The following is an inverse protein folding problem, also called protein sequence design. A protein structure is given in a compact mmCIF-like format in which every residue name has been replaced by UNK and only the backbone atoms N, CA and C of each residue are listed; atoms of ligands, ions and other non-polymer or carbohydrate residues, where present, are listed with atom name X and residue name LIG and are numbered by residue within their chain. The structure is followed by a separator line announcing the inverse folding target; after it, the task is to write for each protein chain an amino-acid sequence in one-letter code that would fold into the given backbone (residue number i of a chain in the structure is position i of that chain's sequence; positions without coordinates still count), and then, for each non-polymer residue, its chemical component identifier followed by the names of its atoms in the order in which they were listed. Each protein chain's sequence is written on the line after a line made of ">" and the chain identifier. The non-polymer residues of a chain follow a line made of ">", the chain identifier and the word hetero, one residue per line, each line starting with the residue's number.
data_IF_943582993287
#
_entry.id   IF_943582993287
#
_cell.length_a   1.000
_cell.length_b   1.000
_cell.length_c   1.000
_cell.angle_alpha   90.00
_cell.angle_beta   90.00
_cell.angle_gamma   90.00
#
_symmetry.space_group_name_H-M   'P 1'
#
loop_
_entity.id
_entity.type
_entity.pdbx_description
1 polymer ?
#
# COMPACT_ATOMS: atom_id res chain seq x y z
N UNK A 1 13.98 -10.04 4.26
CA UNK A 1 13.74 -8.36 4.85
C UNK A 1 14.44 -7.94 3.76
N UNK A 2 13.57 -6.66 3.35
CA UNK A 2 14.05 -5.81 2.10
C UNK A 2 15.29 -5.13 2.39
N UNK A 3 16.63 -5.45 1.48
CA UNK A 3 17.90 -4.68 2.10
C UNK A 3 17.49 -3.32 2.16
N UNK A 4 17.71 -2.56 3.32
CA UNK A 4 18.35 -1.45 3.54
C UNK A 4 19.81 -1.09 2.93
N UNK A 5 19.49 -0.05 2.49
CA UNK A 5 21.06 0.98 1.59
C UNK A 5 21.95 0.90 3.26
N UNK A 6 23.16 0.52 2.71
CA UNK A 6 23.89 0.69 3.57
C UNK A 6 24.72 2.54 3.98
N UNK A 7 24.08 3.03 3.35
CA UNK A 7 24.38 4.34 3.31
C UNK A 7 23.48 5.14 4.28
N UNK A 8 21.71 4.44 4.16
CA UNK A 8 20.85 4.63 5.00
C UNK A 8 21.09 4.59 6.12
N UNK A 9 21.65 3.20 6.67
CA UNK A 9 22.37 2.74 8.24
C UNK A 9 23.17 3.72 8.68
N UNK A 10 24.42 3.58 7.59
CA UNK A 10 25.12 4.84 8.31
C UNK A 10 24.71 6.01 8.41
N UNK A 11 23.66 6.59 8.11
CA UNK A 11 22.93 7.79 7.83
C UNK A 11 22.66 7.60 9.83
N UNK A 12 21.43 7.11 9.99
CA UNK A 12 21.36 6.69 11.31
C UNK A 12 22.15 6.10 12.43
N UNK A 13 23.13 5.55 12.42
CA UNK A 13 24.34 5.56 13.29
C UNK A 13 24.82 6.72 13.43
N UNK A 14 25.22 7.54 12.28
CA UNK A 14 25.85 8.85 12.67
C UNK A 14 25.20 9.97 13.80
N UNK A 15 23.49 10.04 13.28
CA UNK A 15 22.71 10.47 13.89
C UNK A 15 22.20 10.58 15.47
N UNK A 16 22.85 9.23 15.57
CA UNK A 16 22.58 8.86 17.00
C UNK A 16 23.94 8.53 17.68
N UNK A 17 24.60 8.67 16.97
CA UNK A 17 26.23 9.05 17.40
C UNK A 17 26.52 10.54 18.02
N UNK A 18 26.01 11.14 16.97
CA UNK A 18 26.21 12.91 17.35
C UNK A 18 25.26 12.80 18.86
N UNK A 19 24.33 12.23 18.84
CA UNK A 19 23.32 12.06 20.15
C UNK A 19 24.13 11.41 21.41
N UNK A 20 25.27 11.14 21.04
CA UNK A 20 26.22 10.54 22.25
C UNK A 20 25.25 8.79 22.83
N UNK A 21 24.71 8.75 21.49
CA UNK A 21 24.33 7.20 21.50
C UNK A 21 25.18 6.47 21.51
N UNK A 22 25.50 4.96 22.12
CA UNK A 22 25.94 3.63 21.88
C UNK A 22 25.46 2.85 20.77
N UNK A 23 25.70 2.80 19.44
CA UNK A 23 25.27 2.08 18.27
C UNK A 23 25.20 0.63 17.88
N UNK A 24 24.93 -0.24 18.15
CA UNK A 24 24.92 -1.20 17.67
C UNK A 24 24.25 -1.78 16.69
N UNK A 25 24.94 -2.05 15.09
CA UNK A 25 24.33 -2.46 13.97
C UNK A 25 24.33 -3.85 13.85
N UNK A 26 22.83 -4.14 13.79
CA UNK A 26 22.32 -5.68 13.37
C UNK A 26 21.72 -5.79 11.96
N UNK A 27 22.64 -6.66 11.52
CA UNK A 27 22.21 -7.20 10.37
C UNK A 27 21.23 -8.53 9.80
N UNK A 28 20.18 -8.35 9.83
CA UNK A 28 19.52 -9.41 9.64
C UNK A 28 19.39 -10.05 8.06
N UNK A 29 20.11 -11.22 7.77
CA UNK A 29 20.22 -11.95 6.75
C UNK A 29 18.86 -12.31 5.60
N UNK A 30 18.60 -11.54 4.37
CA UNK A 30 17.12 -12.12 3.73
C UNK A 30 17.50 -13.53 3.12
N UNK A 31 16.64 -14.35 2.87
CA UNK A 31 16.86 -15.05 2.35
C UNK A 31 17.08 -14.96 0.76
N UNK A 32 17.97 -14.86 0.18
CA UNK A 32 18.57 -15.13 -1.32
C UNK A 32 18.12 -16.22 -2.38
N UNK A 33 17.11 -16.92 -1.95
CA UNK A 33 16.75 -18.14 -3.01
C UNK A 33 15.36 -17.94 -2.75
N UNK A 34 14.94 -18.48 -4.52
CA UNK A 34 13.43 -18.68 -4.27
C UNK A 34 12.89 -17.04 -5.32
N UNK A 35 11.78 -17.36 -5.02
CA UNK A 35 10.91 -16.16 -5.12
C UNK A 35 11.48 -14.56 -4.69
N UNK A 36 12.59 -14.22 -4.45
CA UNK A 36 14.03 -12.80 -3.48
C UNK A 36 14.35 -12.80 -4.66
N UNK A 37 14.69 -13.66 -4.93
CA UNK A 37 15.79 -13.96 -6.19
C UNK A 37 15.54 -13.66 -7.58
N UNK A 38 14.26 -13.74 -8.11
CA UNK A 38 13.54 -13.55 -9.06
C UNK A 38 13.25 -12.11 -9.28
N UNK A 39 13.35 -11.36 -10.64
CA UNK A 39 13.28 -10.49 -11.18
C UNK A 39 11.58 -9.70 -10.22
N UNK A 40 11.18 -8.17 -10.83
CA UNK A 40 10.54 -7.35 -10.11
C UNK A 40 9.07 -7.84 -11.44
N UNK A 41 8.43 -8.38 -10.77
CA UNK A 41 6.79 -8.80 -11.36
C UNK A 41 6.34 -8.84 -10.43
N UNK A 42 4.43 -8.21 -11.17
CA UNK A 42 3.74 -8.54 -10.03
C UNK A 42 2.91 -9.91 -9.52
N UNK A 43 3.36 -10.83 -10.42
CA UNK A 43 2.67 -12.26 -9.71
C UNK A 43 3.58 -12.44 -8.77
N UNK A 44 4.82 -12.33 -8.56
CA UNK A 44 5.20 -12.15 -7.01
C UNK A 44 3.81 -12.14 -6.08
N UNK A 45 3.39 -11.21 -6.12
CA UNK A 45 2.13 -10.35 -5.12
C UNK A 45 0.97 -11.87 -4.65
N UNK A 46 0.68 -12.54 -5.63
CA UNK A 46 0.08 -13.65 -5.44
C UNK A 46 1.12 -15.07 -4.62
N UNK A 47 2.52 -15.24 -5.36
CA UNK A 47 3.14 -16.02 -5.05
C UNK A 47 3.48 -15.71 -3.31
N UNK A 48 3.71 -14.90 -3.08
CA UNK A 48 3.83 -14.19 -1.24
C UNK A 48 2.82 -14.35 -0.89
N UNK A 49 1.86 -12.99 -0.93
CA UNK A 49 1.05 -12.66 -0.09
C UNK A 49 -0.23 -13.89 0.22
N UNK A 50 -0.55 -14.74 -0.82
CA UNK A 50 -1.06 -16.29 -1.01
C UNK A 50 -0.91 -17.06 -0.05
N UNK A 51 0.39 -16.91 0.09
CA UNK A 51 1.24 -17.94 0.57
C UNK A 51 1.46 -17.17 2.43
N UNK A 52 0.39 -17.01 3.58
CA UNK A 52 0.55 -16.38 4.62
C UNK A 52 1.81 -17.09 5.07
N UNK A 53 1.79 -17.91 5.44
CA UNK A 53 2.98 -18.46 6.31
C UNK A 53 4.43 -17.62 5.54
N UNK A 54 4.45 -17.83 4.30
CA UNK A 54 5.39 -17.48 3.79
C UNK A 54 5.61 -15.96 3.72
N UNK A 55 4.15 -15.11 3.53
CA UNK A 55 4.02 -13.83 3.81
C UNK A 55 4.90 -13.00 5.58
N UNK A 56 4.05 -14.17 6.38
CA UNK A 56 4.51 -13.82 7.60
C UNK A 56 6.25 -14.09 7.87
N UNK A 57 6.65 -15.39 7.00
CA UNK A 57 7.95 -15.58 7.55
C UNK A 57 9.18 -13.96 6.55
N UNK A 58 8.78 -13.54 5.28
CA UNK A 58 9.22 -12.94 4.49
C UNK A 58 8.86 -10.91 5.36
N UNK A 59 7.87 -10.87 6.13
CA UNK A 59 7.62 -9.58 6.35
C UNK A 59 7.47 -9.51 8.04
N UNK A 60 7.21 -10.43 8.56
CA UNK A 60 7.64 -10.88 10.01
C UNK A 60 8.85 -12.19 10.43
N UNK A 61 9.15 -12.14 11.37
CA UNK A 61 10.30 -13.21 11.87
C UNK A 61 9.39 -14.59 11.42
N UNK A 62 10.17 -15.47 11.27
CA UNK A 62 10.20 -16.65 10.94
C UNK A 62 8.93 -18.05 11.83
N UNK A 63 8.32 -18.17 11.06
CA UNK A 63 7.31 -19.28 11.11
C UNK A 63 6.98 -19.94 12.52
N UNK A 64 6.13 -19.78 13.36
CA UNK A 64 5.63 -20.06 14.40
C UNK A 64 4.38 -19.54 14.75
N UNK A 65 3.20 -19.88 15.12
CA UNK A 65 2.39 -18.85 16.19
C UNK A 65 3.28 -17.56 17.02
N UNK A 66 2.62 -16.32 16.88
CA UNK A 66 3.28 -15.35 17.40
C UNK A 66 4.19 -15.87 18.79
N UNK A 67 5.28 -16.22 18.75
CA UNK A 67 6.06 -16.40 20.48
C UNK A 67 4.91 -15.90 21.10
N UNK A 68 4.73 -16.86 22.16
CA UNK A 68 4.85 -15.97 23.75
C UNK A 68 5.60 -15.06 23.69
N UNK A 69 4.93 -13.81 24.43
CA UNK A 69 5.97 -12.52 24.84
C UNK A 69 6.95 -12.81 25.75
N UNK A 70 8.04 -12.54 24.90
CA UNK A 70 9.43 -12.84 25.21
C UNK A 70 10.59 -13.74 24.55
N UNK A 71 9.90 -14.44 23.57
CA UNK A 71 10.37 -15.66 22.59
C UNK A 71 11.00 -15.38 21.95
N UNK A 72 11.08 -14.29 20.80
CA UNK A 72 11.55 -14.07 19.50
C UNK A 72 13.40 -13.68 19.76
N UNK A 73 13.82 -14.36 18.83
CA UNK A 73 15.68 -14.07 19.57
C UNK A 73 16.26 -12.76 19.23
N UNK A 74 15.50 -11.56 18.32
CA UNK A 74 15.69 -9.85 18.62
C UNK A 74 15.28 -9.53 19.68
N UNK A 75 13.96 -10.08 20.81
CA UNK A 75 13.84 -9.40 21.85
C UNK A 75 15.14 -10.40 22.99
N UNK A 76 15.14 -11.34 22.73
CA UNK A 76 16.10 -11.48 23.30
C UNK A 76 17.59 -10.73 23.19
N UNK A 77 18.12 -10.33 22.16
CA UNK A 77 19.27 -9.78 21.95
C UNK A 77 19.07 -8.43 22.33
N UNK A 78 18.02 -8.16 22.72
CA UNK A 78 17.38 -6.54 23.17
C UNK A 78 17.67 -6.44 24.62
N UNK A 79 16.82 -7.43 25.24
CA UNK A 79 16.67 -7.92 26.64
C UNK A 79 18.59 -7.98 26.66
N UNK A 80 19.18 -8.82 26.70
CA UNK A 80 20.61 -9.26 26.54
C UNK A 80 21.08 -7.91 27.22
N UNK A 81 21.32 -7.24 25.81
CA UNK A 81 22.25 -6.37 25.21
C UNK A 81 21.71 -4.69 25.73
N UNK A 82 20.45 -4.71 26.70
CA UNK A 82 19.48 -4.02 27.36
C UNK A 82 19.53 -2.47 26.35
N UNK A 83 18.91 -2.71 25.14
CA UNK A 83 18.85 -1.13 24.12
C UNK A 83 17.65 -0.76 25.00
N UNK A 84 18.14 0.99 25.21
CA UNK A 84 17.10 1.47 25.34
C UNK A 84 16.13 2.25 23.94
N UNK A 85 16.53 2.05 22.37
CA UNK A 85 15.91 2.26 21.56
C UNK A 85 16.47 1.18 20.53
N UNK A 86 15.09 0.68 19.44
CA UNK A 86 15.90 -0.22 18.16
C UNK A 86 14.95 0.81 17.33
N UNK A 87 15.94 0.67 16.18
CA UNK A 87 15.56 1.18 15.27
C UNK A 87 15.51 0.34 13.80
N UNK A 88 14.50 0.10 12.67
CA UNK A 88 14.30 -1.16 12.31
C UNK A 88 13.29 -1.24 11.46
N UNK A 89 13.19 -2.19 10.46
CA UNK A 89 11.95 -2.02 9.45
C UNK A 89 11.09 -2.35 10.23
N UNK A 90 9.77 -2.37 9.83
CA UNK A 90 8.38 -2.77 10.56
C UNK A 90 8.69 -4.55 10.56
N UNK A 91 7.96 -5.03 11.73
CA UNK A 91 7.73 -6.38 12.12
C UNK A 91 9.48 -6.52 13.03
N UNK A 92 10.77 -6.06 12.50
CA UNK A 92 12.02 -6.23 13.21
C UNK A 92 12.46 -5.03 14.28
N UNK A 93 11.65 -4.66 14.72
CA UNK A 93 12.08 -3.70 16.00
C UNK A 93 11.39 -4.55 17.47
N UNK A 94 10.89 -5.42 17.49
CA UNK A 94 11.06 -6.17 19.30
C UNK A 94 10.06 -5.89 19.51
N UNK A 95 9.21 -6.53 20.82
CA UNK A 95 8.08 -6.38 21.36
C UNK A 95 8.47 -4.59 21.84
N UNK A 96 7.55 -3.61 21.64
CA UNK A 96 7.74 -2.53 22.48
C UNK A 96 7.48 -2.52 24.19
N UNK A 97 7.12 -3.24 24.62
CA UNK A 97 7.36 -3.42 25.88
C UNK A 97 8.90 -4.03 26.64
N UNK A 98 9.70 -3.88 25.70
CA UNK A 98 11.05 -4.04 26.05
C UNK A 98 11.67 -3.22 25.77
N UNK A 99 11.36 -2.23 24.72
CA UNK A 99 12.67 -1.48 24.23
C UNK A 99 11.64 -0.25 23.39
N UNK A 100 12.02 1.16 23.31
CA UNK A 100 11.15 1.66 22.44
C UNK A 100 11.72 1.79 20.88
N UNK A 101 10.36 1.35 20.46
CA UNK A 101 11.02 0.82 19.10
C UNK A 101 10.23 1.21 18.05
N UNK A 102 11.30 1.96 16.74
CA UNK A 102 11.32 2.93 15.83
C UNK A 102 11.04 2.67 14.39
N UNK A 103 9.96 2.44 13.70
CA UNK A 103 9.94 1.74 12.39
C UNK A 103 10.88 2.86 11.44
N UNK A 104 12.04 1.75 11.10
CA UNK A 104 12.74 2.81 9.97
C UNK A 104 11.90 2.32 8.11
N UNK A 105 11.11 3.54 7.90
CA UNK A 105 10.65 3.04 6.72
C UNK A 105 11.08 3.76 5.25
N UNK A 106 12.31 3.58 5.56
CA UNK A 106 13.11 4.28 4.42
C UNK A 106 14.08 3.11 3.67
N UNK A 107 13.89 2.83 2.54
CA UNK A 107 14.85 1.31 2.57
C UNK A 107 16.05 1.73 1.51
N UNK A 108 15.89 2.47 0.67
CA UNK A 108 16.73 3.54 -0.22
C UNK A 108 17.17 4.79 -0.04
N UNK A 109 18.36 5.51 -0.46
CA UNK A 109 19.12 6.61 -0.05
C UNK A 109 17.84 7.43 -0.47
N UNK A 110 17.36 7.61 -1.64
CA UNK A 110 16.58 8.32 -2.55
C UNK A 110 15.20 8.24 -1.66
N UNK A 111 15.25 7.45 -1.10
CA UNK A 111 13.31 7.18 -0.33
C UNK A 111 13.65 8.31 1.13
N UNK A 112 15.61 8.31 1.76
CA UNK A 112 15.41 8.80 2.70
C UNK A 112 15.42 10.19 2.25
N UNK A 113 15.95 11.11 1.26
CA UNK A 113 16.58 12.18 0.94
C UNK A 113 15.38 12.51 0.48
N UNK A 114 14.24 12.07 -0.02
CA UNK A 114 12.97 13.11 -1.04
C UNK A 114 12.02 13.63 0.20
N UNK A 115 11.89 15.37 -0.60
CA UNK A 115 10.95 15.87 -0.10
C UNK A 115 9.98 15.40 0.86
N UNK A 116 9.30 14.32 0.33
CA UNK A 116 8.16 13.40 1.50
C UNK A 116 8.69 13.25 2.99
N UNK A 117 10.16 12.56 2.98
CA UNK A 117 10.45 12.42 4.46
C UNK A 117 9.79 13.78 5.40
N UNK A 118 10.75 14.94 4.49
CA UNK A 118 10.53 16.30 5.53
C UNK A 118 8.89 16.80 5.36
N UNK A 119 8.02 16.33 4.53
CA UNK A 119 7.20 17.10 3.94
C UNK A 119 6.06 17.89 5.17
N UNK A 120 5.49 18.60 5.06
CA UNK A 120 4.93 19.23 6.34
C UNK A 120 3.67 18.52 7.12
N UNK A 121 3.55 17.99 7.89
CA UNK A 121 3.28 17.11 8.53
C UNK A 121 1.61 17.49 8.81
N UNK A 122 1.28 18.47 9.07
CA UNK A 122 0.04 19.29 9.57
C UNK A 122 -0.39 20.01 7.63
N UNK A 123 0.28 19.63 6.38
CA UNK A 123 -0.22 19.94 5.50
C UNK A 123 -1.14 18.64 4.99
N UNK A 124 -0.25 17.42 5.17
CA UNK A 124 -0.74 16.01 5.03
C UNK A 124 -1.72 15.85 5.45
N UNK A 125 -2.27 16.19 6.96
CA UNK A 125 -3.06 15.72 8.05
C UNK A 125 -4.42 16.79 7.30
N UNK A 126 -4.05 17.82 6.78
CA UNK A 126 -5.33 18.84 6.39
C UNK A 126 -6.05 18.08 5.10
N UNK A 127 -5.15 17.93 3.87
CA UNK A 127 -5.32 17.54 2.70
C UNK A 127 -6.26 16.17 3.05
N UNK A 128 -6.05 15.08 3.85
CA UNK A 128 -6.32 14.27 4.48
C UNK A 128 -7.88 14.25 5.01
N UNK A 129 -7.67 15.45 5.69
CA UNK A 129 -8.93 15.91 6.69
C UNK A 129 -10.36 16.26 5.24
N UNK A 130 -9.75 16.98 4.34
CA UNK A 130 -10.28 17.60 3.13
C UNK A 130 -11.08 16.88 2.31
N UNK A 131 -10.24 15.82 2.24
CA UNK A 131 -10.15 14.51 1.37
C UNK A 131 -12.01 13.62 1.91
N UNK A 132 -11.71 13.59 3.37
CA UNK A 132 -12.38 12.70 4.24
C UNK A 132 -13.51 12.69 4.52
N UNK A 133 -13.46 14.37 4.53
CA UNK A 133 -15.34 15.48 4.91
C UNK A 133 -15.56 14.84 3.54
N UNK A 134 -15.44 15.01 2.28
CA UNK A 134 -16.02 14.17 1.45
C UNK A 134 -16.39 13.37 1.05
N UNK A 135 -15.37 12.35 1.54
CA UNK A 135 -16.15 10.85 1.90
C UNK A 135 -17.27 10.21 2.43
N UNK A 136 -16.99 11.50 3.75
CA UNK A 136 -17.97 11.02 5.49
C UNK A 136 -19.13 11.30 5.10
N UNK A 137 -19.46 12.49 3.81
CA UNK A 137 -20.81 12.96 2.98
C UNK A 137 -21.14 12.26 1.82
N UNK A 138 -20.67 11.53 1.19
CA UNK A 138 -20.91 10.96 0.60
C UNK A 138 -21.80 9.84 0.33
N UNK A 139 -22.99 9.81 -0.66
CA UNK A 139 -23.84 8.64 -0.67
C UNK A 139 -23.72 7.51 -1.45
N UNK A 140 -23.09 8.13 -2.97
CA UNK A 140 -22.75 6.81 -3.47
C UNK A 140 -21.01 7.34 -4.23
N UNK A 141 -20.70 6.72 -4.98
CA UNK A 141 -19.66 7.14 -5.56
C UNK A 141 -19.35 6.48 -6.91
N UNK A 142 -18.41 6.81 -7.98
CA UNK A 142 -18.03 6.58 -8.99
C UNK A 142 -16.85 6.55 -9.37
N UNK A 143 -15.51 5.77 -9.80
CA UNK A 143 -14.43 5.92 -9.90
C UNK A 143 -14.31 5.19 -11.76
N UNK A 144 -13.59 5.71 -12.38
CA UNK A 144 -13.21 5.61 -13.95
C UNK A 144 -11.88 5.78 -13.72
N UNK A 145 -11.05 5.54 -15.02
CA UNK A 145 -9.51 5.51 -15.14
C UNK A 145 -9.60 5.09 -16.35
N UNK A 146 -8.21 6.34 -16.98
CA UNK A 146 -7.82 5.85 -18.71
C UNK A 146 -7.50 4.46 -18.73
N UNK A 147 -6.95 3.82 -17.84
CA UNK A 147 -7.00 2.42 -18.01
C UNK A 147 -8.19 1.18 -18.38
N UNK A 148 -9.63 1.86 -17.77
CA UNK A 148 -10.41 1.65 -18.68
C UNK A 148 -11.00 1.08 -17.30
N UNK A 149 -11.05 1.15 -16.26
CA UNK A 149 -11.88 1.44 -14.68
C UNK A 149 -12.82 1.77 -15.01
N UNK A 150 -13.97 1.43 -14.20
CA UNK A 150 -15.58 2.01 -13.78
C UNK A 150 -16.29 1.06 -13.16
N UNK A 151 -16.25 1.73 -11.83
CA UNK A 151 -16.94 0.69 -11.07
C UNK A 151 -17.55 2.22 -10.16
N UNK A 152 -19.05 1.93 -9.26
CA UNK A 152 -19.58 2.44 -8.59
C UNK A 152 -19.86 1.49 -7.51
N UNK A 153 -20.30 2.34 -6.37
CA UNK A 153 -20.69 1.71 -5.14
C UNK A 153 -21.36 2.19 -4.04
N UNK A 154 -22.65 2.24 -3.22
CA UNK A 154 -22.96 3.11 -2.18
C UNK A 154 -22.35 3.32 -0.77
N UNK A 155 -21.94 4.60 -0.30
CA UNK A 155 -22.00 4.60 0.92
C UNK A 155 -22.95 4.34 1.54
N UNK A 156 -23.34 3.23 2.71
CA UNK A 156 -24.48 3.21 3.50
C UNK A 156 -23.77 3.45 4.74
N UNK A 157 -25.07 4.15 5.56
CA UNK A 157 -24.55 4.75 6.69
C UNK A 157 -24.39 3.41 7.64
N UNK A 158 -24.75 2.02 7.83
CA UNK A 158 -24.24 1.05 8.29
C UNK A 158 -23.00 0.77 8.48
N UNK A 159 -21.83 1.38 7.49
CA UNK A 159 -20.59 1.41 7.46
C UNK A 159 -19.93 1.96 8.30
N UNK A 160 -20.02 3.52 8.65
CA UNK A 160 -19.88 4.57 9.63
C UNK A 160 -20.33 3.87 11.06
N UNK A 161 -21.76 3.18 11.10
CA UNK A 161 -21.61 2.42 12.25
C UNK A 161 -21.14 0.96 12.90
N UNK A 162 -20.34 0.85 11.46
CA UNK A 162 -19.70 -0.68 12.03
C UNK A 162 -18.46 -0.06 12.24
N UNK A 163 -17.55 1.17 11.78
CA UNK A 163 -16.32 2.03 11.84
C UNK A 163 -16.43 2.94 13.48
N UNK A 164 -17.44 3.15 13.75
CA UNK A 164 -17.79 3.35 15.35
C UNK A 164 -18.60 2.61 16.05
N UNK A 165 -18.26 1.02 15.96
CA UNK A 165 -18.13 0.26 16.79
C UNK A 165 -20.13 -0.30 17.32
N UNK A 166 -20.48 0.71 16.59
CA UNK A 166 -22.52 0.63 17.19
C UNK A 166 -22.99 0.15 16.00
N UNK A 167 -22.63 -0.64 15.35
CA UNK A 167 -23.84 -1.74 14.19
C UNK A 167 -23.97 -2.70 15.09
N UNK A 168 -25.64 -3.06 14.88
CA UNK A 168 -26.16 -4.42 15.81
C UNK A 168 -25.42 -6.05 15.43
N UNK A 169 -25.09 -6.15 14.87
CA UNK A 169 -24.44 -7.43 14.34
C UNK A 169 -23.11 -7.87 13.76
N UNK A 170 -22.47 -6.66 12.53
CA UNK A 170 -20.93 -6.77 12.45
C UNK A 170 -20.21 -5.72 13.39
N UNK A 171 -19.34 -6.36 14.57
CA UNK A 171 -18.41 -5.80 15.78
C UNK A 171 -16.93 -6.07 15.04
N UNK A 172 -16.08 -5.27 15.46
CA UNK A 172 -14.87 -5.87 14.63
C UNK A 172 -14.46 -4.65 15.41
N UNK A 173 -12.80 -5.15 15.94
CA UNK A 173 -11.68 -4.07 16.22
C UNK A 173 -11.08 -3.24 15.48
N UNK A 174 -11.18 -3.72 13.58
CA UNK A 174 -10.29 -3.12 13.07
C UNK A 174 -8.79 -3.82 12.73
N UNK A 175 -7.91 -3.31 12.04
CA UNK A 175 -6.95 -4.14 11.67
C UNK A 175 -6.09 -4.66 12.37
N UNK A 176 -5.79 -6.14 12.31
CA UNK A 176 -4.97 -6.80 12.83
C UNK A 176 -3.37 -6.43 12.85
N UNK A 177 -2.56 -7.26 13.99
CA UNK A 177 -1.18 -6.77 14.24
C UNK A 177 -0.56 -7.74 12.90
N UNK A 178 -0.46 -8.34 11.89
CA UNK A 178 -0.21 -8.87 10.43
C UNK A 178 -0.58 -8.19 9.37
N UNK A 179 -1.65 -7.51 9.13
CA UNK A 179 -1.84 -6.55 8.23
C UNK A 179 -1.22 -5.40 7.86
N UNK A 180 -0.47 -4.96 6.60
CA UNK A 180 0.37 -4.53 5.98
C UNK A 180 -0.46 -2.67 6.34
N UNK A 181 -1.06 -3.12 6.84
CA UNK A 181 -2.57 -1.81 7.29
C UNK A 181 -2.78 -1.62 8.61
N UNK A 182 -1.54 -2.21 9.98
CA UNK A 182 -1.37 -2.60 11.15
C UNK A 182 -1.67 -1.28 11.82
N UNK A 183 -2.78 -1.00 12.61
CA UNK A 183 -3.02 -0.28 13.62
C UNK A 183 -4.46 0.92 13.67
N UNK A 184 -4.92 0.69 12.69
CA UNK A 184 -6.55 1.62 12.83
C UNK A 184 -7.06 0.66 13.73
N UNK A 185 -7.95 0.99 14.62
CA UNK A 185 -8.82 0.66 15.45
C UNK A 185 -10.40 1.59 15.15
N UNK A 186 -12.00 0.20 15.01
CA UNK A 186 -12.71 0.95 15.10
C UNK A 186 -13.44 1.27 16.49
N UNK A 187 -14.33 2.17 16.47
CA UNK A 187 -14.96 2.34 18.12
C UNK A 187 -15.50 3.96 17.62
N UNK A 188 -15.78 4.72 18.59
CA UNK A 188 -17.09 5.62 19.23
C UNK A 188 -15.69 6.70 18.72
N UNK A 189 -16.04 7.53 17.27
CA UNK A 189 -15.13 8.85 16.77
C UNK A 189 -14.24 8.14 16.12
N UNK A 190 -13.98 7.11 15.34
CA UNK A 190 -13.29 6.66 14.59
C UNK A 190 -13.40 6.74 12.92
N UNK A 191 -14.69 7.18 13.14
CA UNK A 191 -15.18 7.84 11.55
C UNK A 191 -14.65 9.35 11.69
N UNK A 192 -14.40 10.27 12.55
CA UNK A 192 -14.31 11.89 12.87
C UNK A 192 -13.30 12.23 11.57
N UNK A 193 -11.90 11.15 11.67
CA UNK A 193 -10.49 11.14 10.86
C UNK A 193 -10.22 10.12 10.25
N UNK A 194 -9.45 10.27 8.97
CA UNK A 194 -8.71 9.28 8.32
C UNK A 194 -8.05 8.06 8.62
N UNK A 195 -8.92 6.67 8.77
CA UNK A 195 -8.36 5.49 9.59
C UNK A 195 -7.13 5.50 9.40
N UNK A 196 -6.24 5.83 7.92
CA UNK A 196 -4.88 5.53 7.82
C UNK A 196 -4.15 6.79 7.39
N UNK A 197 -3.02 7.05 8.15
CA UNK A 197 -2.72 8.35 7.99
C UNK A 197 -2.17 8.31 7.00
N UNK A 198 -2.37 9.27 5.63
CA UNK A 198 -1.69 9.38 4.14
C UNK A 198 -2.16 8.78 3.24
N UNK A 199 -3.28 7.69 3.74
CA UNK A 199 -4.16 7.11 2.65
C UNK A 199 -6.03 7.80 3.05
N UNK A 200 -6.22 7.86 1.96
CA UNK A 200 -7.71 8.20 2.09
C UNK A 200 -8.50 6.45 1.57
N UNK A 201 -9.05 6.01 2.38
CA UNK A 201 -10.23 4.99 1.93
C UNK A 201 -11.31 5.69 1.26
N UNK A 202 -10.98 5.40 -0.21
CA UNK A 202 -12.43 5.22 -1.18
C UNK A 202 -13.45 4.27 -0.86
N UNK A 203 -13.10 3.39 -0.10
CA UNK A 203 -14.14 1.98 -0.24
C UNK A 203 -14.30 1.70 1.35
N UNK A 204 -15.79 1.38 2.10
CA UNK A 204 -15.44 0.89 3.14
C UNK A 204 -14.17 0.07 3.80
N UNK A 205 -13.23 0.45 4.41
CA UNK A 205 -12.18 -0.10 4.52
C UNK A 205 -12.40 -1.30 5.17
N UNK A 206 -12.00 -2.51 4.54
CA UNK A 206 -12.16 -3.99 5.25
C UNK A 206 -13.88 -4.15 5.50
N UNK A 207 -14.61 -3.39 5.12
CA UNK A 207 -16.43 -3.95 5.87
C UNK A 207 -16.87 -4.29 4.30
N UNK A 208 -17.77 -5.56 5.16
CA UNK A 208 -18.74 -6.29 3.71
C UNK A 208 -20.13 -5.96 3.95
N UNK A 209 -21.34 -5.42 3.86
CA UNK A 209 -22.05 -5.53 4.57
C UNK A 209 -23.10 -6.56 3.92
N UNK A 210 -23.99 -7.16 3.91
CA UNK A 210 -25.54 -7.72 2.93
C UNK A 210 -25.81 -6.81 1.77
N UNK A 211 -25.74 -5.53 2.22
CA UNK A 211 -26.52 -4.90 1.05
C UNK A 211 -25.18 -3.96 -0.05
N UNK A 212 -24.11 -4.62 0.13
CA UNK A 212 -23.17 -3.89 0.17
C UNK A 212 -23.35 -4.17 -2.00
N UNK A 213 -23.50 -3.05 -2.52
CA UNK A 213 -23.31 -2.94 -3.96
C UNK A 213 -22.69 -2.29 -5.33
N UNK A 214 -21.09 -2.88 -4.92
CA UNK A 214 -20.37 -2.25 -5.95
C UNK A 214 -20.63 -3.14 -7.10
N UNK A 215 -20.22 -2.20 -8.33
CA UNK A 215 -20.19 -3.08 -9.21
C UNK A 215 -19.58 -2.34 -10.43
N UNK A 216 -18.82 -3.16 -11.42
CA UNK A 216 -18.25 -2.37 -12.02
C UNK A 216 -16.53 -3.24 -12.45
N UNK A 217 -15.57 -2.52 -13.41
CA UNK A 217 -14.65 -3.53 -12.94
C UNK A 217 -13.52 -2.01 -13.05
N UNK A 218 -12.23 -3.07 -12.59
CA UNK A 218 -10.79 -2.29 -11.92
C UNK A 218 -9.78 -3.22 -13.20
N UNK A 219 -9.74 -2.30 -13.83
CA UNK A 219 -8.44 -2.65 -14.61
C UNK A 219 -7.00 -1.83 -14.13
N UNK A 220 -5.82 -2.22 -14.13
CA UNK A 220 -4.43 -1.88 -14.30
C UNK A 220 -3.77 -3.00 -14.66
N UNK A 221 -1.77 -2.42 -14.39
CA UNK A 221 -0.71 -2.56 -14.95
C UNK A 221 -0.08 -2.98 -13.85
N UNK A 222 -0.25 -2.74 -12.25
CA UNK A 222 0.64 -2.88 -11.33
C UNK A 222 0.20 -3.10 -10.26
N UNK A 223 0.90 -3.63 -9.01
CA UNK A 223 0.74 -4.26 -8.07
C UNK A 223 1.60 -3.75 -6.89
N UNK A 224 1.37 -4.44 -5.88
CA UNK A 224 2.81 -3.92 -4.50
C UNK A 224 3.89 -5.13 -4.77
N UNK A 225 3.60 -5.48 -5.68
CA UNK A 225 5.42 -6.37 -5.74
C UNK A 225 5.77 -6.17 -7.56
N UNK A 226 5.38 -5.27 -8.36
CA UNK A 226 5.68 -4.55 -9.37
C UNK A 226 4.41 -4.69 -10.59
N UNK A 227 4.99 -4.25 -11.60
CA UNK A 227 4.02 -4.26 -12.91
C UNK A 227 3.54 -5.67 -13.60
N UNK A 228 2.57 -5.82 -14.12
CA UNK A 228 2.11 -6.97 -14.78
C UNK A 228 1.01 -6.70 -15.86
N UNK A 229 1.11 -7.52 -16.93
CA UNK A 229 0.27 -7.35 -18.45
C UNK A 229 -0.91 -6.81 -17.54
N UNK A 230 -1.78 -6.02 -18.62
CA UNK A 230 -3.07 -5.18 -18.06
C UNK A 230 -3.79 -6.77 -17.84
N UNK A 231 -4.71 -6.11 -16.54
CA UNK A 231 -6.03 -7.04 -15.97
C UNK A 231 -7.15 -6.27 -15.97
N UNK A 232 -8.40 -7.21 -15.45
CA UNK A 232 -9.62 -6.54 -15.72
C UNK A 232 -9.65 -7.38 -14.66
N UNK A 233 -10.76 -7.02 -13.80
CA UNK A 233 -11.25 -7.50 -12.51
C UNK A 233 -12.45 -7.03 -12.30
N UNK A 234 -13.85 -7.82 -12.50
CA UNK A 234 -15.14 -7.68 -13.05
C UNK A 234 -15.77 -7.60 -11.34
N UNK A 235 -16.72 -7.08 -11.09
CA UNK A 235 -16.79 -6.64 -9.46
C UNK A 235 -18.66 -6.92 -9.87
N UNK A 236 -19.01 -7.76 -9.12
CA UNK A 236 -20.85 -7.75 -9.19
C UNK A 236 -20.75 -7.70 -7.50
N UNK A 237 -21.67 -6.79 -6.52
CA UNK A 237 -21.85 -6.76 -5.06
C UNK A 237 -20.86 -6.79 -4.35
N UNK A 238 -19.80 -6.01 -4.63
CA UNK A 238 -18.39 -6.26 -4.38
C UNK A 238 -17.18 -7.21 -4.26
N UNK A 239 -18.32 -8.56 -4.84
CA UNK A 239 -17.29 -9.57 -5.38
C UNK A 239 -16.72 -9.47 -6.67
N UNK A 240 -15.76 -10.35 -6.34
CA UNK A 240 -14.85 -10.78 -7.90
C UNK A 240 -15.55 -12.07 -8.55
N UNK A 241 -16.43 -11.28 -9.73
CA UNK A 241 -16.72 -12.27 -10.81
C UNK A 241 -16.44 -13.50 -11.87
N UNK A 242 -14.98 -12.02 -12.31
CA UNK A 242 -14.17 -12.79 -13.49
C UNK A 242 -13.05 -11.57 -13.36
N UNK A 243 -11.88 -12.42 -13.89
CA UNK A 243 -10.76 -11.81 -13.93
C UNK A 243 -10.19 -12.10 -15.67
N UNK A 244 -10.12 -11.25 -16.48
CA UNK A 244 -9.55 -11.38 -17.44
C UNK A 244 -7.77 -10.66 -18.00
N UNK A 245 -7.36 -11.49 -18.97
CA UNK A 245 -5.60 -10.78 -18.77
C UNK A 245 -4.32 -10.97 -17.53
N UNK A 246 -3.82 -10.65 -17.21
CA UNK A 246 -2.93 -10.10 -16.47
C UNK A 246 -1.79 -10.91 -16.78
N UNK A 247 -1.78 -11.75 -17.68
CA UNK A 247 -0.81 -12.76 -17.33
C UNK A 247 -0.51 -13.52 -16.56
N UNK A 248 0.34 -14.22 -16.09
CA UNK A 248 1.24 -15.19 -14.89
C UNK A 248 0.01 -14.74 -13.29
N UNK A 249 0.30 -13.19 -13.24
CA UNK A 249 -0.68 -12.70 -12.07
C UNK A 249 -2.29 -12.25 -12.34
N UNK A 250 -2.76 -12.86 -13.32
CA UNK A 250 -4.63 -13.05 -13.33
C UNK A 250 -4.63 -14.55 -13.52
N UNK A 251 -3.47 -15.29 -14.02
CA UNK A 251 -4.03 -16.40 -13.88
C UNK A 251 -3.74 -17.44 -12.44
N UNK A 252 -2.98 -16.96 -11.70
CA UNK A 252 -2.25 -17.28 -10.25
C UNK A 252 -3.88 -16.93 -9.49
N UNK A 253 -4.12 -15.39 -9.22
CA UNK A 253 -4.89 -14.93 -9.07
C UNK A 253 -6.66 -15.49 -9.15
N UNK A 254 -6.96 -15.64 -10.34
CA UNK A 254 -7.98 -17.18 -11.04
C UNK A 254 -8.15 -18.48 -10.12
N UNK A 255 -6.90 -19.11 -10.04
CA UNK A 255 -6.76 -20.60 -9.69
C UNK A 255 -7.38 -20.15 -7.48
N UNK A 256 -6.21 -18.49 -7.44
CA UNK A 256 -6.66 -18.60 -5.65
C UNK A 256 -8.21 -18.50 -5.47
N UNK A 257 -8.86 -17.66 -6.55
CA UNK A 257 -10.20 -17.59 -6.05
C UNK A 257 -11.00 -18.95 -6.09
N UNK A 258 -10.33 -19.35 -6.99
CA UNK A 258 -11.68 -21.08 -7.67
C UNK A 258 -11.21 -21.46 -6.29
N UNK A 259 -10.05 -21.70 -5.64
CA UNK A 259 -9.69 -22.67 -4.92
C UNK A 259 -10.16 -22.04 -3.15
N UNK A 260 -10.63 -20.87 -3.15
CA UNK A 260 -10.99 -20.63 -1.86
C UNK A 260 -12.37 -19.47 -1.79
N UNK A 261 -13.01 -20.07 -2.78
CA UNK A 261 -14.39 -19.75 -3.16
C UNK A 261 -15.62 -20.44 -2.09
N UNK A 262 -15.36 -21.04 -1.35
CA UNK A 262 -16.40 -21.83 -0.49
C UNK A 262 -16.29 -21.16 0.68
N UNK A 263 -14.97 -20.93 0.93
CA UNK A 263 -14.50 -20.03 2.39
C UNK A 263 -15.51 -18.86 2.52
N UNK A 264 -16.55 -18.94 3.92
CA UNK A 264 -17.03 -17.80 4.54
C UNK A 264 -16.40 -17.38 5.86
N UNK A 265 -15.67 -15.94 5.87
CA UNK A 265 -14.82 -15.53 7.16
C UNK A 265 -15.88 -15.12 7.64
N UNK A 266 -15.30 -14.78 9.21
CA UNK A 266 -16.09 -14.33 10.25
C UNK A 266 -16.48 -12.82 9.85
N UNK A 267 -17.69 -12.48 10.10
CA UNK A 267 -17.75 -10.79 9.48
C UNK A 267 -18.49 -11.04 8.11
N UNK A 268 -18.22 -11.87 7.11
CA UNK A 268 -19.05 -12.11 5.85
C UNK A 268 -19.94 -12.02 5.97
N UNK A 269 -20.80 -11.24 5.06
CA UNK A 269 -22.60 -12.34 4.50
C UNK A 269 -22.41 -13.36 4.19
N UNK A 270 -21.60 -13.93 3.25
CA UNK A 270 -22.12 -14.93 2.30
C UNK A 270 -20.50 -15.31 1.96
N UNK A 271 -20.12 -17.09 1.70
CA UNK A 271 -19.19 -17.07 1.16
C UNK A 271 -18.68 -16.52 -0.03
N UNK A 272 -17.23 -16.54 -0.35
CA UNK A 272 -16.61 -15.86 -1.51
C UNK A 272 -15.27 -15.95 -1.24
N UNK A 273 -14.71 -16.51 -0.31
CA UNK A 273 -13.34 -16.74 0.03
C UNK A 273 -12.48 -15.06 0.51
N UNK A 274 -11.48 -14.78 -0.37
CA UNK A 274 -10.34 -13.61 -0.75
C UNK A 274 -11.06 -12.99 -1.88
N UNK A 275 -12.52 -13.31 -2.60
CA UNK A 275 -13.06 -12.40 -3.77
C UNK A 275 -13.46 -11.42 -3.67
N UNK A 276 -13.99 -10.77 -2.38
CA UNK A 276 -14.21 -9.05 -2.38
C UNK A 276 -13.25 -7.81 -2.26
N UNK A 277 -14.06 -7.00 -2.77
CA UNK A 277 -13.09 -5.52 -2.44
C UNK A 277 -13.53 -4.76 -1.24
N UNK A 278 -12.04 -4.78 -0.72
CA UNK A 278 -11.88 -4.70 0.55
C UNK A 278 -11.59 -3.18 0.68
N UNK A 279 -10.56 -2.31 0.04
CA UNK A 279 -9.90 -1.48 0.17
C UNK A 279 -9.70 -0.68 -1.48
N UNK A 280 -9.37 0.54 -1.22
CA UNK A 280 -9.69 1.59 -2.37
C UNK A 280 -9.08 2.69 -1.62
N UNK A 281 -7.33 2.33 -1.43
CA UNK A 281 -6.39 3.28 -0.39
C UNK A 281 -5.83 4.48 -1.49
N UNK A 282 -6.19 5.63 -1.54
CA UNK A 282 -5.40 6.73 -2.25
C UNK A 282 -4.40 7.22 -1.29
N UNK A 283 -3.09 7.68 -1.50
CA UNK A 283 -2.22 8.16 -1.50
C UNK A 283 -2.59 9.90 -1.52
N UNK A 284 -1.63 10.57 -0.15
CA UNK A 284 -2.12 11.84 -0.13
C UNK A 284 -0.69 13.09 -0.04
N UNK A 285 0.34 12.45 -0.09
CA UNK A 285 1.65 12.97 -0.20
C UNK A 285 2.23 13.20 -1.57
N UNK A 286 2.26 14.45 -1.70
CA UNK A 286 2.88 15.16 -3.72
C UNK A 286 4.34 14.43 -3.84
N UNK A 287 5.10 14.37 -2.73
CA UNK A 287 6.69 14.16 -3.15
C UNK A 287 7.28 12.86 -3.59
N UNK A 288 6.04 12.06 -3.27
CA UNK A 288 6.36 10.85 -2.86
C UNK A 288 6.91 10.55 -4.67
N UNK A 289 7.82 9.83 -4.83
CA UNK A 289 7.99 9.38 -6.51
C UNK A 289 8.94 8.03 -6.43
N UNK A 290 8.43 7.32 -7.69
CA UNK A 290 8.80 6.32 -7.45
C UNK A 290 10.34 5.60 -7.35
N UNK A 291 11.22 4.83 -7.30
CA UNK A 291 12.34 4.96 -7.01
C UNK A 291 13.33 4.18 -8.53
N UNK A 292 14.17 5.45 -9.13
CA UNK A 292 14.78 4.89 -10.23
C UNK A 292 15.19 3.34 -10.60
N UNK A 293 15.67 3.26 -9.40
CA UNK A 293 16.26 1.63 -9.59
C UNK A 293 15.43 0.53 -9.32
N UNK A 294 14.10 0.62 -9.19
CA UNK A 294 13.58 -0.07 -8.76
C UNK A 294 13.45 -1.15 -9.61
N UNK A 295 13.86 -1.31 -10.77
CA UNK A 295 13.27 -2.31 -11.80
C UNK A 295 14.82 -3.21 -11.83
N UNK A 296 15.98 -2.53 -11.59
CA UNK A 296 17.42 -2.82 -11.44
C UNK A 296 17.73 -4.40 -10.85
N UNK A 297 17.03 -4.69 -9.54
CA UNK A 297 17.55 -5.64 -8.76
C UNK A 297 16.16 -6.21 -8.38
N UNK A 298 16.20 -7.78 -8.00
CA UNK A 298 14.84 -8.40 -7.35
C UNK A 298 14.72 -7.83 -5.79
N UNK A 299 15.71 -7.39 -5.15
CA UNK A 299 15.76 -6.85 -3.52
C UNK A 299 15.14 -5.47 -3.71
N UNK A 300 14.56 -4.79 -4.71
CA UNK A 300 13.63 -3.81 -4.76
C UNK A 300 12.37 -4.00 -4.67
N UNK A 301 12.02 -5.40 -5.08
CA UNK A 301 10.20 -5.85 -5.06
C UNK A 301 9.78 -4.74 -3.78
N UNK A 302 9.92 -4.91 -2.80
CA UNK A 302 9.00 -4.35 -1.59
C UNK A 302 9.22 -2.86 -1.72
N UNK A 303 10.02 -2.14 -2.18
CA UNK A 303 10.01 -0.55 -2.35
C UNK A 303 9.34 -0.30 -3.70
N UNK A 304 8.17 -0.93 -4.88
CA UNK A 304 7.54 -0.92 -5.39
C UNK A 304 6.32 0.10 -4.70
N UNK A 305 5.91 -0.81 -3.57
CA UNK A 305 4.64 -0.44 -2.81
C UNK A 305 5.24 0.97 -2.41
N UNK A 306 5.76 1.88 -2.51
CA UNK A 306 6.27 3.47 -2.23
C UNK A 306 5.29 4.20 -3.16
N UNK A 307 5.20 3.87 -4.58
CA UNK A 307 4.53 5.15 -5.48
C UNK A 307 2.80 5.18 -4.84
N UNK A 308 2.34 4.12 -4.24
CA UNK A 308 1.15 3.97 -3.81
C UNK A 308 0.64 5.60 -2.87
N UNK A 309 1.57 5.74 -2.33
CA UNK A 309 1.70 6.81 -1.34
C UNK A 309 1.38 8.08 -1.55
N UNK A 310 1.63 8.92 -3.23
CA UNK A 310 1.49 9.92 -4.05
C UNK A 310 0.17 10.60 -3.81
N UNK A 311 -0.04 11.10 -3.74
CA UNK A 311 -1.34 11.82 -4.36
C UNK A 311 -2.15 11.38 -5.24
N UNK A 312 -3.18 11.24 -5.26
CA UNK A 312 -4.48 10.55 -6.06
C UNK A 312 -4.13 9.34 -6.51
N UNK A 313 -2.79 8.22 -6.45
CA UNK A 313 -2.65 7.45 -6.92
C UNK A 313 -3.55 6.68 -6.20
N UNK A 314 -4.00 5.27 -6.37
CA UNK A 314 -5.16 4.50 -6.07
C UNK A 314 -4.85 2.80 -6.12
N UNK A 315 -4.35 2.47 -4.80
CA UNK A 315 -4.39 0.91 -4.93
C UNK A 315 -5.70 0.44 -4.45
N UNK A 316 -6.56 -0.75 -4.90
CA UNK A 316 -7.45 -1.25 -4.97
C UNK A 316 -6.79 -2.59 -4.10
N UNK A 317 -7.91 -2.85 -2.87
CA UNK A 317 -6.96 -4.45 -2.57
C UNK A 317 -8.34 -5.11 -2.22
N UNK A 318 -8.09 -6.13 -2.46
CA UNK A 318 -9.61 -7.50 -2.98
C UNK A 318 -8.93 -8.97 -2.00
N UNK A 319 -9.40 -8.64 -1.12
CA UNK A 319 -9.01 -9.83 -0.29
C UNK A 319 -9.63 -9.74 1.19
N UNK A 320 -8.66 -10.22 2.19
CA UNK A 320 -9.39 -10.14 3.67
C UNK A 320 -8.01 -9.92 4.45
N UNK A 321 -8.27 -9.04 5.85
CA UNK A 321 -7.39 -8.35 6.63
C UNK A 321 -7.93 -7.87 7.80
N UNK A 322 -8.93 -8.18 8.23
CA UNK A 322 -9.74 -7.56 9.76
C UNK A 322 -8.90 -8.64 10.45
N UNK A 323 -8.89 -8.35 11.74
CA UNK A 323 -8.39 -8.64 13.10
C UNK A 323 -8.33 -10.07 13.68
N UNK A 324 -10.23 -10.26 13.58
CA UNK A 324 -10.50 -11.20 13.87
C UNK A 324 -10.68 -12.79 12.28
N UNK A 325 -10.78 -11.82 11.20
CA UNK A 325 -10.50 -12.22 10.14
C UNK A 325 -9.53 -13.30 10.25
N UNK A 326 -8.13 -12.68 10.75
CA UNK A 326 -7.33 -13.49 10.32
C UNK A 326 -6.85 -14.35 11.26
N UNK A 327 -6.73 -14.02 12.45
CA UNK A 327 -6.98 -14.96 13.94
C UNK A 327 -7.54 -16.02 13.40
N UNK A 328 -9.07 -16.01 13.21
CA UNK A 328 -9.19 -17.76 12.40
C UNK A 328 -9.41 -18.31 11.92
N UNK A 329 -8.23 -17.04 10.20
CA UNK A 329 -7.83 -18.18 9.57
C UNK A 329 -6.49 -18.57 9.61
N UNK A 330 -5.87 -18.16 10.83
CA UNK A 330 -4.67 -18.89 10.84
C UNK A 330 -5.30 -20.21 12.07
N UNK A 331 -5.91 -20.15 13.01
CA UNK A 331 -6.76 -20.95 13.59
C UNK A 331 -7.01 -22.40 12.73
N UNK A 332 -7.72 -22.41 11.44
CA UNK A 332 -8.02 -23.12 10.75
C UNK A 332 -7.46 -23.76 10.07
N UNK A 333 -5.40 -23.33 9.62
CA UNK A 333 -5.00 -23.45 8.56
C UNK A 333 -5.49 -22.71 6.70
N UNK A 334 -5.87 -21.86 7.14
CA UNK A 334 -6.76 -21.50 6.03
C UNK A 334 -5.92 -20.20 5.32
N UNK A 335 -5.85 -19.51 4.22
CA UNK A 335 -5.36 -19.06 3.58
C UNK A 335 -5.64 -17.14 3.88
N UNK A 336 -5.17 -15.85 4.76
CA UNK A 336 -5.66 -14.74 4.59
C UNK A 336 -4.50 -13.72 4.08
N UNK A 337 -5.04 -12.88 3.45
CA UNK A 337 -4.24 -11.69 2.49
C UNK A 337 -5.38 -10.93 2.01
N UNK A 338 -4.81 -9.89 0.62
CA UNK A 338 -5.99 -9.28 -0.16
C UNK A 338 -4.32 -9.07 -1.21
N UNK A 339 -5.22 -9.01 -2.30
CA UNK A 339 -4.05 -8.28 -3.70
C UNK A 339 -4.63 -7.48 -4.79
N UNK A 340 -3.55 -7.01 -4.79
CA UNK A 340 -4.09 -5.16 -5.33
C UNK A 340 -3.83 -4.78 -6.99
N UNK A 341 -4.18 -3.88 -7.20
CA UNK A 341 -4.14 -3.16 -8.50
C UNK A 341 -3.79 -1.77 -8.02
N UNK A 342 -2.72 -1.23 -9.00
CA UNK A 342 -2.62 0.49 -8.74
C UNK A 342 -3.26 1.38 -10.05
N UNK A 343 -3.60 1.70 -9.35
CA UNK A 343 -4.09 3.73 -10.41
C UNK A 343 -3.66 4.72 -10.17
N UNK A 344 -3.49 5.37 -11.04
CA UNK A 344 -2.28 6.73 -11.59
C UNK A 344 -3.21 8.13 -11.96
N UNK A 345 -3.91 7.65 -12.72
CA UNK A 345 -4.74 8.70 -13.68
C UNK A 345 -6.46 8.65 -13.21
N UNK A 346 -7.02 8.28 -11.98
CA UNK A 346 -8.16 8.16 -11.73
C UNK A 346 -9.18 9.82 -11.71
N UNK A 347 -10.25 9.05 -11.81
CA UNK A 347 -11.15 10.69 -11.79
C UNK A 347 -12.46 9.60 -10.81
N UNK A 348 -12.40 10.67 -9.26
CA UNK A 348 -13.31 9.84 -8.16
C UNK A 348 -14.25 10.70 -8.00
N UNK A 349 -15.17 10.44 -8.15
CA UNK A 349 -16.59 11.38 -7.81
C UNK A 349 -17.20 10.82 -6.65
N UNK A 350 -17.63 11.79 -6.21
CA UNK A 350 -18.71 11.48 -4.97
C UNK A 350 -19.77 12.42 -5.08
N UNK A 351 -21.15 11.72 -5.14
CA UNK A 351 -22.31 12.16 -5.04
C UNK A 351 -23.08 12.42 -3.89
N UNK A 352 -23.31 13.53 -3.49
CA UNK A 352 -23.79 14.01 -2.44
C UNK A 352 -25.00 13.95 -1.54
N UNK A 353 -25.71 14.21 -0.71
CA UNK A 353 -27.36 13.95 -0.10
C UNK A 353 -28.32 14.97 -0.78
N UNK A 354 -27.59 15.88 -1.41
CA UNK A 354 -28.11 16.86 -2.04
C UNK A 354 -28.64 16.60 -3.96
N UNK A 355 -27.60 15.66 -4.11
CA UNK A 355 -27.21 15.30 -5.51
C UNK A 355 -26.14 15.74 -6.08
N UNK A 356 -25.58 17.03 -5.71
CA UNK A 356 -24.18 17.36 -6.29
C UNK A 356 -23.31 16.70 -6.21
N UNK A 357 -22.42 16.61 -7.27
CA UNK A 357 -21.07 15.31 -7.57
C UNK A 357 -19.92 16.54 -7.25
N UNK A 358 -19.18 15.79 -6.44
CA UNK A 358 -17.65 16.26 -6.27
C UNK A 358 -17.00 15.28 -6.26
N UNK A 359 -15.76 15.99 -7.26
CA UNK A 359 -14.14 15.42 -7.11
C UNK A 359 -13.41 15.23 -5.94
N UNK A 360 -13.25 13.84 -5.67
CA UNK A 360 -12.46 13.91 -4.82
C UNK A 360 -10.82 13.79 -5.60
N UNK A 361 -10.51 13.01 -6.65
CA UNK A 361 -9.59 12.66 -7.86
C UNK A 361 -10.08 13.40 -9.02
N UNK A 362 -9.59 14.11 -9.43
CA UNK A 362 -9.67 14.56 -11.07
C UNK A 362 -8.27 14.27 -11.60
N UNK A 363 -8.50 13.17 -12.60
CA UNK A 363 -7.42 13.03 -13.30
C UNK A 363 -5.88 12.75 -12.99
N UNK A 364 -6.00 11.87 -11.75
CA UNK A 364 -4.62 11.52 -11.09
C UNK A 364 -4.43 12.63 -9.77
N UNK A 365 -5.29 13.78 -9.79
CA UNK A 365 -4.90 14.68 -9.17
C UNK A 365 -5.79 15.05 -7.54
N UNK A 366 -5.16 14.79 -6.71
CA UNK A 366 -5.83 14.98 -5.32
C UNK A 366 -6.63 16.56 -5.36
N UNK A 367 -7.46 16.52 -5.36
CA UNK A 367 -9.13 17.88 -4.95
C UNK A 367 -8.11 18.87 -3.77
N UNK A 368 -8.17 17.98 -2.88
CA UNK A 368 -7.52 18.72 -1.72
C UNK A 368 -6.57 19.23 -1.57
N UNK A 369 -5.40 19.41 -2.89
CA UNK A 369 -4.77 20.04 -2.54
C UNK A 369 -5.03 21.45 -3.51
N UNK A 370 -5.89 21.45 -4.04
CA UNK A 370 -6.59 22.99 -4.30
C UNK A 370 -7.57 23.48 -3.69
N UNK A 371 -8.05 22.99 -2.64
CA UNK A 371 -8.46 23.48 -1.58
C UNK A 371 -7.62 25.18 -0.73
N UNK A 372 -8.99 26.07 -0.39
CA UNK A 372 -8.26 27.60 -0.27
C UNK A 372 -7.52 27.06 1.00
N UNK A 373 -8.05 26.42 2.06
CA UNK A 373 -7.04 26.37 3.17
C UNK A 373 -5.97 25.43 3.44
N UNK A 374 -5.60 24.66 2.69
CA UNK A 374 -4.57 23.80 1.75
C UNK A 374 -3.89 24.53 1.55
N UNK A 375 -4.35 25.33 0.02
CA UNK A 375 -3.03 26.35 -0.17
C UNK A 375 -2.45 27.60 1.11
N UNK A 376 -3.58 28.32 1.41
CA UNK A 376 -3.34 28.77 2.62
C UNK A 376 -2.23 28.47 3.56
N UNK A 377 -2.29 27.25 4.51
CA UNK A 377 -1.47 26.27 5.14
C UNK A 377 0.21 25.88 4.46
N UNK A 378 -0.07 25.38 2.93
CA UNK A 378 1.40 25.24 2.37
C UNK A 378 1.84 26.95 1.82
N UNK A 379 1.51 28.05 2.24
CA UNK A 379 2.02 28.89 2.14
C UNK A 379 2.68 29.74 3.20
N UNK A 380 2.71 28.66 4.10
CA UNK A 380 3.35 28.90 5.73
C UNK A 380 4.98 28.59 5.55
N UNK A 381 4.79 27.15 4.50
CA UNK A 381 5.88 26.38 4.34
C UNK A 381 7.00 26.77 3.05
N UNK A 382 6.77 27.53 2.27
CA UNK A 382 7.20 28.25 1.22
C UNK A 382 5.83 28.38 0.19
N UNK A 383 6.23 27.96 -1.56
CA UNK A 383 5.21 28.76 -2.67
C UNK A 383 4.42 27.50 -2.29
N UNK A 384 2.94 27.21 -2.70
CA UNK A 384 2.05 26.74 -2.36
C UNK A 384 1.77 25.67 -3.84
N UNK A 385 2.43 26.81 -5.21
CA UNK A 385 2.33 25.87 -6.38
C UNK A 385 3.31 25.45 -6.38
N UNK A 386 4.92 25.35 -5.91
CA UNK A 386 5.84 24.05 -5.67
C UNK A 386 5.36 23.16 -4.43
N UNK A 387 4.77 23.94 -3.57
CA UNK A 387 4.53 22.52 -2.63
C UNK A 387 3.73 21.38 -2.93
N UNK A 388 2.71 21.76 -3.77
CA UNK A 388 1.48 20.96 -3.98
C UNK A 388 1.44 20.31 -5.37
N UNK A 389 2.52 20.56 -5.43
CA UNK A 389 2.60 19.88 -6.99
C UNK A 389 3.40 18.53 -6.85
N UNK A 390 2.86 17.88 -7.78
CA UNK A 390 3.51 16.43 -8.15
C UNK A 390 5.15 16.71 -8.39
N UNK A 391 5.69 15.67 -7.29
CA UNK A 391 7.32 15.59 -7.95
C UNK A 391 7.43 14.57 -8.78
N UNK A 392 6.47 13.96 -9.44
CA UNK A 392 6.43 12.26 -10.10
C UNK A 392 5.02 11.80 -10.69
N UNK A 393 4.66 12.02 -12.11
CA UNK A 393 4.14 11.85 -12.71
C UNK A 393 4.45 10.18 -13.72
N UNK A 394 4.09 9.34 -13.37
CA UNK A 394 4.48 7.87 -14.71
C UNK A 394 4.06 8.09 -15.90
N UNK A 395 5.28 7.94 -16.46
CA UNK A 395 4.55 8.54 -18.42
C UNK A 395 3.89 7.09 -18.60
N UNK A 396 2.88 7.22 -19.09
CA UNK A 396 2.15 6.15 -19.51
C UNK A 396 1.40 6.22 -21.37
N UNK A 397 2.44 5.49 -22.21
CA UNK A 397 2.17 5.58 -23.15
C UNK A 397 0.42 5.47 -23.62
N UNK A 398 0.17 6.15 -24.55
CA UNK A 398 -1.55 6.42 -25.01
C UNK A 398 -2.48 7.35 -24.14
N UNK A 399 -2.26 7.12 -22.53
CA UNK A 399 -2.75 8.04 -21.30
C UNK A 399 -2.10 9.54 -21.67
N UNK A 400 -0.81 9.69 -20.88
CA UNK A 400 -0.40 11.19 -20.80
C UNK A 400 0.97 11.11 -21.81
N UNK A 401 1.22 10.27 -22.42
CA UNK A 401 2.24 10.16 -23.30
C UNK A 401 2.30 10.13 -24.64
N UNK A 402 2.70 10.21 -25.63
CA UNK A 402 2.16 9.65 -27.41
C UNK A 402 2.50 8.08 -27.14
N UNK A 403 1.26 7.48 -27.33
CA UNK A 403 1.90 6.16 -28.19
C UNK A 403 0.20 5.29 -27.95
N UNK A 404 0.28 4.24 -28.02
CA UNK A 404 -0.89 3.45 -28.00
C UNK A 404 -0.94 2.64 -26.85
N UNK A 405 -1.63 2.87 -25.74
CA UNK A 405 -1.83 2.19 -24.62
C UNK A 405 -1.43 0.78 -24.69
N UNK A 406 -2.69 -0.34 -25.41
CA UNK A 406 -1.94 -1.93 -25.52
C UNK A 406 -1.12 -1.81 -26.46
N UNK A 407 -0.54 -1.36 -27.02
CA UNK A 407 0.88 -2.31 -27.71
C UNK A 407 1.80 -1.92 -27.20
N UNK A 408 1.68 -0.49 -26.79
CA UNK A 408 3.23 0.20 -26.09
C UNK A 408 3.63 -0.04 -24.82
N UNK A 409 2.45 -0.36 -23.79
CA UNK A 409 2.64 -0.16 -22.54
C UNK A 409 1.78 -1.57 -21.83
N UNK A 410 0.73 -1.69 -22.14
CA UNK A 410 -0.32 -2.83 -21.43
C UNK A 410 0.09 -4.11 -21.75
N UNK A 411 0.87 -4.29 -22.50
CA UNK A 411 1.10 -5.77 -22.79
C UNK A 411 2.44 -6.39 -21.87
N UNK A 412 2.91 -5.21 -21.48
CA UNK A 412 4.81 -4.92 -20.83
C UNK A 412 4.48 -3.97 -20.27
N UNK A 413 3.96 -3.71 -19.24
CA UNK A 413 4.54 -2.17 -18.67
C UNK A 413 6.21 -2.01 -17.84
N UNK A 414 6.49 -3.50 -17.58
CA UNK A 414 7.97 -3.72 -17.05
C UNK A 414 9.14 -3.45 -17.88
N UNK A 415 8.34 -3.81 -19.12
CA UNK A 415 9.47 -3.28 -20.30
C UNK A 415 9.96 -1.82 -20.85
N UNK A 416 8.60 -1.16 -20.62
CA UNK A 416 8.84 0.51 -20.68
C UNK A 416 8.98 0.94 -19.48
N UNK A 417 8.93 0.82 -18.46
CA UNK A 417 9.18 1.09 -16.64
C UNK A 417 10.82 1.15 -17.04
N UNK A 418 11.52 -0.24 -17.29
CA UNK A 418 12.84 -0.22 -17.43
C UNK A 418 13.13 0.77 -18.12
N UNK A 419 12.92 0.65 -19.49
CA UNK A 419 13.57 1.78 -20.61
C UNK A 419 13.42 2.94 -20.40
N UNK A 420 12.18 3.56 -19.68
CA UNK A 420 12.36 5.39 -19.04
C UNK A 420 12.93 5.10 -18.09
N UNK A 421 13.50 4.51 -17.06
CA UNK A 421 13.96 4.87 -16.05
C UNK A 421 15.79 4.48 -16.25
N UNK A 422 15.93 3.45 -17.03
CA UNK A 422 17.42 3.37 -17.62
C UNK A 422 17.28 4.61 -19.06
N UNK A 423 16.90 5.60 -19.14
CA UNK A 423 17.06 6.61 -20.15
C UNK A 423 17.01 7.80 -19.16
N UNK A 424 16.65 8.09 -18.52
CA UNK A 424 16.10 9.19 -17.30
C UNK A 424 17.45 9.07 -16.28
N UNK A 425 17.60 8.08 -16.17
CA UNK A 425 18.73 7.88 -14.58
C UNK A 425 19.79 7.05 -15.33
N UNK A 426 20.24 6.88 -16.44
CA UNK A 426 21.51 6.22 -16.78
C UNK A 426 22.73 6.27 -16.19
N UNK A 427 23.29 7.54 -15.59
CA UNK A 427 24.61 7.30 -15.00
C UNK A 427 24.38 7.10 -13.10
N UNK A 428 22.63 7.26 -12.75
CA UNK A 428 22.77 6.83 -11.01
C UNK A 428 22.52 5.18 -11.10
N UNK A 429 21.86 4.82 -12.35
CA UNK A 429 21.56 3.40 -12.25
C UNK A 429 23.04 2.42 -12.80
N UNK A 430 23.90 3.22 -12.84
CA UNK A 430 25.39 3.03 -13.99
C UNK A 430 26.00 2.20 -12.60
N UNK A 431 26.23 4.00 -11.31
CA UNK A 431 26.70 3.86 -10.26
C UNK A 431 26.06 2.89 -9.59
N UNK A 432 24.93 2.27 -9.48
CA UNK A 432 24.08 1.58 -8.60
C UNK A 432 24.71 0.43 -8.86
N UNK A 433 24.88 0.03 -9.99
CA UNK A 433 25.31 -1.69 -10.63
C UNK A 433 26.99 -1.94 -9.92
N UNK A 434 27.79 -0.55 -9.93
CA UNK A 434 29.06 -0.71 -9.87
C UNK A 434 29.32 -0.75 -8.03
N UNK A 435 28.55 0.06 -7.48
CA UNK A 435 28.36 -0.07 -6.18
C UNK A 435 27.95 -1.64 -5.12
N UNK A 436 27.08 -1.68 -6.19
CA UNK A 436 26.34 -3.27 -5.53
C UNK A 436 26.94 -4.44 -6.10
N UNK A 437 27.37 -4.62 -6.97
CA UNK A 437 27.66 -5.93 -7.84
C UNK A 437 29.42 -5.98 -7.87
N UNK A 438 30.11 -5.01 -7.61
CA UNK A 438 31.69 -5.12 -7.34
C UNK A 438 32.33 -4.95 -8.77
N UNK A 439 32.11 -4.22 -9.79
CA UNK A 439 32.51 -4.57 -10.98
C UNK A 439 33.34 -3.01 -11.03
N UNK A 440 33.30 -2.48 -9.94
CA UNK A 440 34.23 -1.68 -9.57
C UNK A 440 35.43 -1.52 -8.76
N UNK A 441 36.51 -2.00 -8.67
CA UNK A 441 37.81 -2.08 -7.46
C UNK A 441 37.94 -2.98 -6.60
#
# INVERSE_FOLDING_TARGET
>A
TTPTDPLVVEAFKRALEEKDCIVDVVQIGAPKTGLMAQPIDGAAEIQIFGNFRLQGLLMFTPGEAPPPPGENWLDRLIAWRKYDLVVGPSGNVGDPDTAIAERMNWFTREMLVSAATTYPEELLNLMDRKGWEILRAAKRTRFTDPEGTDISYTWFPEYWQVVEGIHPEIKTMGGGPMSATSGYIYGPGQSEDPLIPGHLMGVPLAIMLPQSDGEGVIMGTSNHMGPHPHIEIHIQKHEVTRIVGGGEYGQLWRDYLAKYRYIKYPLDPRAGGLGFLMECSIGTNPKIARPYNVMETPEMKFNWVEERRRTGVVHWGIGRFLREQSEWAYANDLPISHFHIHQYFATYEATMEDGRVVKIIDKGRLTAMDDPEVRQMAAKYGDPDELLREDWIPAIPGINVPGDYQRDYGQNPGKWITEEHRKAYAEAIERFRQTRYGLGQ
#
